data_IF_999029646107
#
_entry.id   IF_999029646107
#
_cell.length_a   1.000
_cell.length_b   1.000
_cell.length_c   1.000
_cell.angle_alpha   90.00
_cell.angle_beta   90.00
_cell.angle_gamma   90.00
#
_symmetry.space_group_name_H-M   'P 1'
#
loop_
_entity.id
_entity.type
_entity.pdbx_description
1 polymer ?
#
# COMPACT_ATOMS: atom_id res chain seq x y z
N UNK A 1 4.77 38.55 -4.51
CA UNK A 1 5.44 37.87 -5.81
C UNK A 1 6.31 37.35 -5.29
N UNK A 2 6.74 36.09 -5.65
CA UNK A 2 7.66 34.93 -5.55
C UNK A 2 9.00 34.97 -6.29
N UNK A 3 10.06 35.74 -5.87
CA UNK A 3 10.91 36.17 -7.15
C UNK A 3 12.41 35.15 -6.73
N UNK A 4 11.39 33.46 -6.54
CA UNK A 4 12.37 32.69 -6.54
C UNK A 4 12.92 32.22 -7.80
N UNK A 5 13.77 32.62 -8.67
CA UNK A 5 14.37 32.57 -9.86
C UNK A 5 15.19 30.90 -9.56
N UNK A 6 14.38 29.87 -9.59
CA UNK A 6 15.07 28.72 -10.07
C UNK A 6 15.13 27.84 -11.17
N UNK A 7 15.64 28.11 -11.95
CA UNK A 7 16.01 27.92 -13.16
C UNK A 7 16.70 26.60 -13.98
N UNK A 8 17.21 25.84 -13.01
CA UNK A 8 18.18 24.67 -13.60
C UNK A 8 17.45 23.66 -12.39
N UNK A 9 17.58 22.45 -12.70
CA UNK A 9 17.53 21.36 -11.51
C UNK A 9 18.89 20.72 -11.61
N UNK A 10 19.38 20.05 -10.34
CA UNK A 10 20.53 19.27 -10.20
C UNK A 10 20.99 18.24 -10.89
N UNK A 11 21.60 17.71 -11.40
CA UNK A 11 21.51 16.28 -11.61
C UNK A 11 21.13 15.62 -10.97
N UNK A 12 21.38 15.07 -10.10
CA UNK A 12 20.81 14.29 -8.65
C UNK A 12 19.49 14.53 -8.16
N UNK A 13 19.26 15.78 -8.69
CA UNK A 13 18.05 15.78 -7.79
C UNK A 13 16.61 15.21 -9.60
N UNK A 14 17.63 15.87 -10.40
CA UNK A 14 16.99 15.17 -12.20
C UNK A 14 16.83 13.56 -12.02
N UNK A 15 17.91 12.76 -11.43
CA UNK A 15 18.24 11.43 -11.10
C UNK A 15 17.19 10.87 -10.43
N UNK A 16 16.62 11.52 -9.26
CA UNK A 16 15.72 11.11 -8.35
C UNK A 16 14.38 10.94 -8.89
N UNK A 17 14.00 12.25 -9.83
CA UNK A 17 12.73 12.23 -10.37
C UNK A 17 12.60 11.56 -11.41
N UNK A 18 13.23 11.20 -12.05
CA UNK A 18 13.32 10.15 -13.28
C UNK A 18 13.00 8.80 -12.72
N UNK A 19 13.75 8.33 -11.58
CA UNK A 19 13.85 7.17 -10.91
C UNK A 19 12.40 6.72 -10.50
N UNK A 20 11.05 7.77 -9.94
CA UNK A 20 10.05 8.15 -9.18
C UNK A 20 9.00 7.30 -10.35
N UNK A 21 8.26 6.40 -9.72
CA UNK A 21 7.35 6.09 -11.08
C UNK A 21 6.26 6.62 -10.93
N UNK A 22 6.00 7.89 -10.18
CA UNK A 22 4.64 8.58 -9.92
C UNK A 22 3.51 8.10 -9.85
N UNK A 23 2.77 7.69 -8.82
CA UNK A 23 1.79 6.96 -8.19
C UNK A 23 0.78 7.82 -8.84
N UNK A 24 0.77 9.18 -8.14
CA UNK A 24 -0.24 10.07 -8.14
C UNK A 24 -0.46 10.86 -10.07
N UNK A 25 0.19 9.87 -11.24
CA UNK A 25 0.45 10.87 -12.19
C UNK A 25 1.34 12.04 -12.61
N UNK A 26 0.88 12.90 -13.47
CA UNK A 26 1.83 14.19 -13.87
C UNK A 26 1.31 14.86 -12.85
N UNK A 27 0.30 14.83 -12.50
CA UNK A 27 -0.23 15.58 -11.54
C UNK A 27 0.51 15.79 -9.42
N UNK A 28 0.67 14.35 -9.63
CA UNK A 28 1.79 14.12 -8.38
C UNK A 28 3.51 15.05 -8.79
N UNK A 29 3.90 14.48 -10.37
CA UNK A 29 4.64 15.11 -10.34
C UNK A 29 5.11 17.14 -10.70
N UNK A 30 3.93 17.78 -11.07
CA UNK A 30 3.80 19.22 -10.77
C UNK A 30 3.52 19.13 -9.24
N UNK A 31 2.81 18.72 -8.53
CA UNK A 31 2.53 19.28 -7.26
C UNK A 31 4.24 19.13 -5.99
N UNK A 32 4.56 18.18 -6.64
CA UNK A 32 5.84 17.87 -6.17
C UNK A 32 6.98 19.05 -6.49
N UNK A 33 7.24 19.58 -7.72
CA UNK A 33 8.14 20.81 -8.42
C UNK A 33 7.73 21.98 -8.07
N UNK A 34 6.03 21.99 -7.96
CA UNK A 34 5.87 23.78 -7.19
C UNK A 34 6.27 23.88 -5.87
N UNK A 35 6.16 22.75 -4.81
CA UNK A 35 6.42 22.06 -3.94
C UNK A 35 8.24 22.34 -3.42
N UNK A 36 9.10 22.15 -4.15
CA UNK A 36 10.40 22.29 -4.38
C UNK A 36 11.02 23.50 -4.92
N UNK A 37 10.48 24.10 -5.91
CA UNK A 37 10.43 25.85 -5.86
C UNK A 37 10.21 26.63 -4.83
N UNK A 38 9.13 26.61 -4.47
CA UNK A 38 8.54 27.15 -3.27
C UNK A 38 9.95 26.75 -2.10
N UNK A 39 10.05 25.52 -1.63
CA UNK A 39 11.31 25.10 -1.09
C UNK A 39 13.34 25.77 -1.17
N UNK A 40 13.02 25.81 -2.46
CA UNK A 40 14.24 25.86 -3.27
C UNK A 40 14.56 27.39 -3.03
N UNK A 41 15.92 27.16 -2.26
CA UNK A 41 16.67 28.86 -2.47
C UNK A 41 17.83 29.46 -3.68
N UNK A 42 17.64 29.73 -4.01
CA UNK A 42 18.90 30.50 -5.67
C UNK A 42 18.62 30.07 -6.74
N UNK A 43 19.52 29.63 -7.66
CA UNK A 43 18.83 29.47 -9.35
C UNK A 43 18.50 27.52 -9.36
N UNK A 44 19.40 26.77 -8.38
CA UNK A 44 19.73 25.29 -8.84
C UNK A 44 18.97 25.08 -7.52
N UNK A 45 18.02 23.80 -8.37
CA UNK A 45 16.83 23.12 -7.64
C UNK A 45 17.58 21.51 -6.79
N UNK A 46 18.13 21.81 -5.82
CA UNK A 46 18.88 20.58 -4.86
C UNK A 46 17.93 18.92 -4.88
N UNK A 47 18.72 18.05 -4.46
CA UNK A 47 17.91 17.26 -3.98
C UNK A 47 17.16 17.24 -2.69
N UNK A 48 17.65 17.90 -1.98
CA UNK A 48 17.09 18.41 -0.51
C UNK A 48 15.97 19.32 -0.54
N UNK A 49 15.59 20.18 -1.51
CA UNK A 49 14.30 20.53 -1.73
C UNK A 49 12.45 19.64 -2.33
N UNK A 50 13.43 18.10 -2.62
CA UNK A 50 12.57 17.02 -3.34
C UNK A 50 11.70 16.75 -1.83
N UNK A 51 10.70 16.36 -1.99
CA UNK A 51 9.83 15.67 -0.17
C UNK A 51 10.12 14.28 -0.12
N UNK A 52 10.32 14.27 0.81
CA UNK A 52 11.11 12.78 1.42
C UNK A 52 10.68 11.48 0.76
N UNK A 53 9.26 11.33 0.06
CA UNK A 53 8.78 9.94 -0.37
C UNK A 53 9.54 10.20 -1.69
N UNK A 54 9.79 11.31 -2.16
CA UNK A 54 10.61 11.02 -3.71
C UNK A 54 12.29 10.88 -3.30
N UNK A 55 12.66 11.79 -2.40
CA UNK A 55 13.71 11.51 -2.44
C UNK A 55 14.22 9.97 -1.90
N UNK A 56 13.47 9.14 -1.09
CA UNK A 56 13.72 7.56 -0.54
C UNK A 56 12.43 6.99 -1.09
N UNK A 57 12.26 6.65 -2.14
CA UNK A 57 11.23 6.19 -2.74
C UNK A 57 11.23 4.88 -1.88
N UNK A 58 9.76 4.56 -1.29
CA UNK A 58 9.52 3.19 -0.59
C UNK A 58 9.54 2.53 -1.80
N UNK A 59 9.94 1.32 -1.99
CA UNK A 59 9.89 0.28 -3.08
C UNK A 59 8.41 -0.55 -2.52
N UNK A 60 7.36 0.81 -3.02
CA UNK A 60 5.87 0.37 -2.72
C UNK A 60 6.04 -0.93 -4.67
N UNK A 61 6.53 -2.22 -4.01
CA UNK A 61 6.65 -2.75 -5.26
C UNK A 61 4.76 -3.37 -5.60
N UNK A 62 4.32 -2.21 -6.44
CA UNK A 62 2.88 -2.46 -7.18
C UNK A 62 3.29 -4.09 -7.49
N UNK A 63 2.58 -4.75 -6.54
CA UNK A 63 2.21 -6.34 -7.22
C UNK A 63 1.13 -6.36 -7.60
N UNK A 64 1.51 -6.08 -9.15
CA UNK A 64 0.39 -6.91 -10.13
C UNK A 64 -0.17 -7.64 -9.85
N UNK A 65 -1.52 -8.06 -9.83
CA UNK A 65 -2.35 -9.37 -9.58
C UNK A 65 -1.87 -9.83 -10.93
N UNK A 66 -1.38 -11.24 -10.68
CA UNK A 66 -0.91 -12.65 -11.84
C UNK A 66 -1.94 -12.67 -12.53
N UNK A 67 -1.94 -12.05 -13.58
CA UNK A 67 -3.41 -12.78 -14.27
C UNK A 67 -3.19 -13.22 -15.57
N UNK A 68 -3.29 -14.95 -15.12
CA UNK A 68 -3.11 -15.65 -16.69
C UNK A 68 -3.63 -15.14 -17.75
N UNK A 69 -2.95 -15.12 -18.79
CA UNK A 69 -3.63 -15.15 -20.49
C UNK A 69 -4.65 -15.86 -20.46
N UNK A 70 -5.26 -17.08 -19.80
CA UNK A 70 -6.30 -17.97 -19.50
C UNK A 70 -7.00 -17.38 -18.85
N UNK A 71 -7.12 -16.79 -18.43
CA UNK A 71 -7.85 -15.96 -17.21
C UNK A 71 -7.73 -16.92 -16.03
N UNK A 72 -8.75 -16.11 -14.62
CA UNK A 72 -8.83 -16.97 -13.41
C UNK A 72 -10.18 -16.67 -13.32
N UNK A 73 -10.13 -17.75 -12.30
CA UNK A 73 -11.70 -17.88 -11.43
C UNK A 73 -11.49 -16.97 -10.10
N UNK A 74 -12.22 -15.83 -10.43
CA UNK A 74 -12.00 -14.87 -9.19
C UNK A 74 -12.73 -15.07 -8.08
N UNK A 75 -13.52 -15.66 -8.26
CA UNK A 75 -14.87 -16.20 -6.61
C UNK A 75 -13.66 -17.00 -5.75
N UNK A 76 -12.80 -18.32 -6.86
CA UNK A 76 -11.83 -19.08 -6.07
C UNK A 76 -10.60 -18.21 -5.48
N UNK A 77 -10.22 -17.66 -6.33
CA UNK A 77 -8.72 -16.98 -5.50
C UNK A 77 -9.16 -16.24 -4.48
N UNK A 78 -10.42 -15.25 -4.47
CA UNK A 78 -10.50 -14.56 -3.49
C UNK A 78 -10.79 -15.41 -2.37
N UNK A 79 -11.84 -16.44 -2.48
CA UNK A 79 -11.84 -17.50 -1.23
C UNK A 79 -10.51 -17.82 -0.76
N UNK A 80 -9.80 -18.15 -1.43
CA UNK A 80 -8.45 -18.62 -1.02
C UNK A 80 -7.49 -18.05 -0.26
N UNK A 81 -7.90 -16.40 -0.69
CA UNK A 81 -7.30 -15.21 0.30
C UNK A 81 -7.54 -14.89 0.87
N UNK A 82 -8.87 -15.22 1.52
CA UNK A 82 -10.00 -14.99 2.71
C UNK A 82 -9.49 -15.89 3.31
N UNK A 83 -9.38 -17.43 3.02
CA UNK A 83 -8.95 -18.58 3.85
C UNK A 83 -7.83 -18.13 4.61
N UNK A 84 -6.54 -17.89 3.72
CA UNK A 84 -5.49 -17.84 4.21
C UNK A 84 -5.04 -16.47 5.01
N UNK A 85 -5.68 -15.42 5.67
CA UNK A 85 -6.52 -14.43 6.55
C UNK A 85 -6.51 -14.77 7.48
N UNK A 86 -7.58 -15.41 7.34
CA UNK A 86 -8.60 -15.97 8.94
C UNK A 86 -7.75 -17.06 8.98
N UNK A 87 -7.10 -17.64 8.61
CA UNK A 87 -5.72 -18.44 9.33
C UNK A 87 -5.20 -18.00 9.95
N UNK A 88 -4.31 -17.00 9.38
CA UNK A 88 -3.57 -16.27 9.85
C UNK A 88 -3.92 -15.20 11.23
N UNK A 89 -5.17 -14.76 11.06
CA UNK A 89 -5.29 -13.90 12.17
C UNK A 89 -6.08 -15.07 13.26
N UNK A 90 -6.58 -15.87 13.10
CA UNK A 90 -6.75 -17.20 14.14
C UNK A 90 -5.48 -17.58 14.85
N UNK A 91 -4.00 -17.83 13.81
CA UNK A 91 -2.80 -18.22 14.71
C UNK A 91 -2.66 -16.82 15.31
N UNK A 92 -2.02 -16.12 14.88
CA UNK A 92 -1.89 -14.58 15.79
C UNK A 92 -2.75 -14.43 16.92
N UNK A 93 -3.81 -15.17 16.65
CA UNK A 93 -4.36 -15.11 18.54
C UNK A 93 -4.55 -15.96 19.35
N UNK A 94 -4.11 -16.80 19.03
CA UNK A 94 -4.00 -18.24 19.54
C UNK A 94 -5.75 -18.95 19.59
N UNK A 95 -6.73 -19.02 18.37
CA UNK A 95 -7.43 -19.13 18.25
C UNK A 95 -8.71 -18.41 18.82
N UNK A 96 -8.26 -17.14 19.47
CA UNK A 96 -9.36 -15.81 20.12
C UNK A 96 -10.11 -15.24 18.94
N UNK A 97 -11.66 -15.99 18.12
CA UNK A 97 -11.73 -15.32 17.55
C UNK A 97 -12.55 -13.78 17.40
N UNK A 98 -12.92 -13.48 18.64
CA UNK A 98 -13.42 -12.27 18.43
C UNK A 98 -11.63 -11.04 18.38
N UNK A 99 -11.12 -11.69 18.92
CA UNK A 99 -9.45 -10.90 18.56
C UNK A 99 -9.10 -10.45 17.21
N UNK A 100 -9.39 -12.01 16.46
CA UNK A 100 -9.44 -12.36 14.95
C UNK A 100 -10.15 -11.66 14.29
N UNK A 101 -11.30 -11.18 14.35
CA UNK A 101 -12.13 -10.32 13.63
C UNK A 101 -11.77 -9.17 13.80
N UNK A 102 -11.33 -8.33 14.84
CA UNK A 102 -11.15 -7.13 15.24
C UNK A 102 -9.60 -7.03 14.45
N UNK A 103 -9.23 -7.82 14.10
CA UNK A 103 -7.43 -8.04 13.43
C UNK A 103 -7.79 -7.61 12.13
N UNK A 104 -8.76 -8.24 11.14
CA UNK A 104 -9.46 -8.33 10.40
C UNK A 104 -10.69 -7.43 9.91
N UNK A 105 -10.91 -6.31 10.96
CA UNK A 105 -11.90 -5.27 10.78
C UNK A 105 -13.19 -5.81 10.55
N UNK A 106 -13.56 -6.71 10.99
CA UNK A 106 -14.59 -7.19 10.43
C UNK A 106 -15.60 -7.52 11.64
N UNK A 107 -17.01 -8.10 11.87
CA UNK A 107 -17.73 -7.86 12.97
C UNK A 107 -17.67 -9.67 13.10
N UNK A 108 -17.89 -9.62 14.57
CA UNK A 108 -17.27 -11.10 15.62
C UNK A 108 -18.22 -12.11 14.28
N UNK A 109 -19.68 -11.79 14.00
CA UNK A 109 -20.64 -12.27 13.11
C UNK A 109 -20.21 -12.84 11.86
N UNK A 110 -19.26 -12.04 11.42
CA UNK A 110 -18.90 -12.15 9.61
C UNK A 110 -17.67 -13.07 10.25
N UNK A 111 -16.96 -12.97 10.75
CA UNK A 111 -15.56 -13.53 10.91
C UNK A 111 -15.98 -15.46 11.74
N UNK A 112 -17.10 -15.64 12.03
CA UNK A 112 -17.24 -16.70 12.66
C UNK A 112 -18.33 -17.41 11.27
N UNK A 113 -19.10 -16.50 10.71
CA UNK A 113 -19.67 -16.78 9.51
C UNK A 113 -18.67 -17.92 8.42
N UNK A 114 -17.45 -16.71 7.86
CA UNK A 114 -15.88 -17.08 7.26
C UNK A 114 -15.62 -18.55 7.70
N UNK A 115 -15.58 -18.20 8.82
CA UNK A 115 -14.03 -19.74 9.83
C UNK A 115 -15.16 -20.65 9.34
N UNK A 116 -16.65 -20.94 9.77
CA UNK A 116 -17.78 -22.10 9.33
C UNK A 116 -17.23 -22.35 8.14
N UNK A 117 -17.59 -21.68 7.24
CA UNK A 117 -17.67 -21.35 5.21
C UNK A 117 -16.39 -22.49 5.21
N UNK A 118 -15.34 -21.58 5.71
CA UNK A 118 -14.14 -22.39 5.52
C UNK A 118 -13.25 -23.75 6.14
N UNK A 119 -14.44 -24.05 6.81
CA UNK A 119 -13.88 -25.66 7.88
C UNK A 119 -12.81 -24.92 8.71
N UNK A 120 -12.94 -23.38 9.26
CA UNK A 120 -11.75 -23.63 9.71
C UNK A 120 -12.09 -23.47 11.61
N UNK A 121 -12.86 -24.02 11.73
CA UNK A 121 -13.73 -24.12 12.85
C UNK A 121 -12.34 -24.88 13.70
N UNK A 122 -11.97 -24.92 14.86
CA UNK A 122 -11.59 -25.80 16.00
C UNK A 122 -12.58 -27.19 15.67
N UNK A 123 -12.26 -28.57 15.84
CA UNK A 123 -12.82 -29.56 16.52
C UNK A 123 -12.68 -29.22 18.21
N UNK A 124 -13.95 -28.85 18.74
CA UNK A 124 -13.71 -28.47 20.04
C UNK A 124 -14.84 -26.88 20.43
N UNK A 125 -15.38 -26.13 19.45
CA UNK A 125 -15.51 -25.22 20.21
C UNK A 125 -17.32 -25.42 19.69
N UNK A 126 -18.19 -26.38 20.70
CA UNK A 126 -19.54 -26.30 21.39
C UNK A 126 -19.66 -25.22 21.63
N UNK A 127 -20.10 -24.22 21.25
CA UNK A 127 -20.50 -22.69 21.91
C UNK A 127 -22.03 -22.83 22.52
N UNK A 128 -21.72 -22.98 24.15
CA UNK A 128 -22.47 -22.22 25.16
C UNK A 128 -22.36 -21.02 25.06
#
# INVERSE_FOLDING_TARGET
ELDKEVRRVSPEAMSVLEQHQWPGNIRELENVIERAIVLGTGELLGVEALPENVRRPRVVRDVEPDFPDDGLDLEATLDRIEQQYLRLALDRTGGVQTRAAELLHMTFRQFRYKVQKHGLGRRGDRLD
#
